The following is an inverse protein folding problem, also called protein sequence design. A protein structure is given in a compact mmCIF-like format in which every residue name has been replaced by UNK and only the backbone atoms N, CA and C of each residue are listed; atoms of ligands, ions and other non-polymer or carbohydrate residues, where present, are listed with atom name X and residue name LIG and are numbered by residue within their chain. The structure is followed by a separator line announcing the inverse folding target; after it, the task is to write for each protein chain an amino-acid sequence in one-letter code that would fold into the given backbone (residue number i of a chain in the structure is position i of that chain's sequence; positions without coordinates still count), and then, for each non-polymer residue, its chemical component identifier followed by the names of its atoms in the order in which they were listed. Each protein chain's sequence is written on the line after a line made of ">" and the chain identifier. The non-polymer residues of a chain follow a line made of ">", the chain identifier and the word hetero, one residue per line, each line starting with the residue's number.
data_IF_970165982849
#
_entry.id   IF_970165982849
#
_cell.length_a   1.000
_cell.length_b   1.000
_cell.length_c   1.000
_cell.angle_alpha   90.00
_cell.angle_beta   90.00
_cell.angle_gamma   90.00
#
_symmetry.space_group_name_H-M   'P 1'
#
loop_
_entity.id
_entity.type
_entity.pdbx_description
1 polymer ?
#
# COMPACT_ATOMS: atom_id res chain seq x y z
N UNK A 1 -12.47 -14.75 2.88
CA UNK A 1 -12.10 -13.40 3.08
C UNK A 1 -11.75 -12.65 1.99
N UNK A 2 -11.52 -12.03 2.15
CA UNK A 2 -11.16 -10.48 1.42
C UNK A 2 -10.01 -10.00 1.11
N UNK A 3 -9.31 -10.69 -0.36
CA UNK A 3 -7.51 -10.29 -0.26
C UNK A 3 -7.88 -8.82 0.05
N UNK A 4 -6.26 -8.95 0.18
CA UNK A 4 -5.52 -7.43 0.12
C UNK A 4 -5.71 -6.27 -0.43
N UNK A 5 -5.88 -6.73 -1.76
CA UNK A 5 -6.80 -5.93 -2.87
C UNK A 5 -8.12 -5.08 -2.75
N UNK A 6 -9.20 -5.92 -1.84
CA UNK A 6 -10.74 -5.71 -1.55
C UNK A 6 -10.06 -4.77 -0.09
N UNK A 7 -9.90 -5.37 0.45
CA UNK A 7 -9.03 -4.14 1.84
C UNK A 7 -8.49 -2.93 1.32
N UNK A 8 -7.79 -2.98 0.68
CA UNK A 8 -6.86 -1.66 0.39
C UNK A 8 -7.55 -0.77 -0.53
N UNK A 9 -8.52 -0.95 -1.71
CA UNK A 9 -9.73 -0.86 -2.68
C UNK A 9 -10.50 -0.08 -1.66
N UNK A 10 -10.88 -0.99 -0.94
CA UNK A 10 -12.65 -0.49 0.22
C UNK A 10 -11.99 1.10 0.95
N UNK A 11 -10.55 0.68 1.44
CA UNK A 11 -10.38 1.91 2.51
C UNK A 11 -9.85 3.25 1.72
N UNK A 12 -8.96 3.14 0.33
CA UNK A 12 -8.76 4.32 -0.83
C UNK A 12 -10.25 5.05 -0.76
N UNK A 13 -11.45 4.06 -0.98
CA UNK A 13 -12.48 4.41 -1.27
C UNK A 13 -13.36 5.83 -0.38
N UNK A 14 -13.69 4.45 1.18
CA UNK A 14 -13.37 5.44 1.97
C UNK A 14 -12.50 6.94 2.67
N UNK A 15 -11.51 6.86 2.20
CA UNK A 15 -11.03 8.10 2.52
C UNK A 15 -10.99 9.25 1.63
N UNK A 16 -11.42 8.37 0.55
CA UNK A 16 -11.52 9.51 -0.79
C UNK A 16 -12.65 10.25 -0.59
N UNK A 17 -13.57 9.48 0.06
CA UNK A 17 -15.31 10.13 0.21
C UNK A 17 -15.16 10.81 1.19
N UNK A 18 -14.68 10.82 2.22
CA UNK A 18 -14.05 11.40 3.20
C UNK A 18 -13.37 12.96 3.34
N UNK A 19 -12.65 12.11 2.26
CA UNK A 19 -11.72 13.53 2.04
C UNK A 19 -12.75 14.94 1.03
N UNK A 20 -13.65 14.20 0.74
CA UNK A 20 -14.51 15.31 -0.18
C UNK A 20 -15.57 15.80 0.07
N UNK A 21 -16.10 15.06 1.72
CA UNK A 21 -17.10 16.36 2.46
C UNK A 21 -16.23 17.39 2.83
N UNK A 22 -14.82 17.10 3.44
CA UNK A 22 -14.11 18.20 4.51
C UNK A 22 -13.72 19.63 3.89
N UNK A 23 -13.92 20.78 4.50
CA UNK A 23 -13.22 21.87 3.72
C UNK A 23 -11.95 21.72 3.34
N UNK A 24 -11.30 22.78 2.39
CA UNK A 24 -10.34 22.95 2.54
C UNK A 24 -9.14 23.21 3.65
N UNK A 25 -7.95 22.15 3.72
CA UNK A 25 -7.59 22.44 4.94
C UNK A 25 -6.29 20.89 4.65
N UNK A 26 -5.90 20.65 5.94
CA UNK A 26 -4.67 20.10 6.47
C UNK A 26 -5.44 18.47 6.50
N UNK A 27 -6.56 19.10 7.09
CA UNK A 27 -7.45 17.45 7.14
C UNK A 27 -7.53 16.78 5.82
N UNK A 28 -8.06 17.92 4.91
CA UNK A 28 -8.23 17.34 3.63
C UNK A 28 -7.04 16.67 2.79
N UNK A 29 -6.71 17.41 3.00
CA UNK A 29 -4.85 17.22 2.56
C UNK A 29 -4.28 15.58 3.00
N UNK A 30 -4.50 15.28 4.39
CA UNK A 30 -4.06 13.87 4.80
C UNK A 30 -4.90 12.97 4.39
N UNK A 31 -6.52 13.22 4.14
CA UNK A 31 -7.32 12.23 3.72
C UNK A 31 -7.02 12.18 2.07
N UNK A 32 -6.41 12.92 1.66
CA UNK A 32 -6.23 12.57 0.20
C UNK A 32 -4.89 12.00 -0.05
N UNK A 33 -3.84 12.14 0.59
CA UNK A 33 -2.75 11.27 0.92
C UNK A 33 -2.92 9.96 1.34
N UNK A 34 -3.88 9.48 2.21
CA UNK A 34 -4.19 8.08 2.91
C UNK A 34 -5.27 7.61 1.52
N UNK A 35 -5.71 7.92 0.98
CA UNK A 35 -6.45 8.01 -0.28
C UNK A 35 -5.55 6.97 -1.48
N UNK A 36 -5.05 7.95 -1.68
CA UNK A 36 -3.70 7.50 -3.19
C UNK A 36 -3.00 6.29 -2.34
N UNK A 37 -2.44 6.62 -0.76
CA UNK A 37 -1.37 5.41 -0.34
C UNK A 37 -2.56 4.06 -0.42
N UNK A 38 -3.45 3.87 -0.25
CA UNK A 38 -4.44 2.53 -0.35
C UNK A 38 -4.29 2.43 -1.19
N UNK A 39 -4.96 3.46 -2.91
CA UNK A 39 -5.15 3.17 -3.65
C UNK A 39 -3.74 2.62 -4.44
N UNK A 40 -2.56 2.95 -4.52
CA UNK A 40 -1.63 2.19 -4.78
C UNK A 40 -1.44 0.84 -4.36
N UNK A 41 -1.35 1.00 -2.84
CA UNK A 41 -1.23 -0.25 -2.29
C UNK A 41 -2.48 -1.77 -2.69
N UNK A 42 -3.77 -1.08 -3.54
CA UNK A 42 -4.42 -1.84 -4.14
C UNK A 42 -4.31 -2.33 -5.06
N UNK A 43 -3.24 -1.47 -6.29
CA UNK A 43 -2.50 -1.56 -7.66
C UNK A 43 -1.63 -2.82 -7.52
N UNK A 44 -0.76 -2.72 -6.10
CA UNK A 44 0.12 -3.53 -6.04
C UNK A 44 -0.53 -4.81 -6.01
N UNK A 45 -0.95 -4.91 -5.31
CA UNK A 45 -1.79 -6.15 -4.65
C UNK A 45 -2.98 -6.83 -6.12
N UNK A 46 -2.89 -5.74 -6.66
CA UNK A 46 -3.72 -6.18 -8.04
C UNK A 46 -2.94 -6.50 -9.16
N UNK A 47 -1.62 -6.26 -9.29
CA UNK A 47 -0.88 -7.17 -10.53
C UNK A 47 0.19 -8.21 -9.91
N UNK A 48 -0.40 -8.91 -8.83
CA UNK A 48 0.26 -9.99 -8.18
C UNK A 48 0.50 -9.95 -6.81
N UNK A 49 0.46 -10.85 -5.81
CA UNK A 49 1.49 -10.78 -4.55
C UNK A 49 3.09 -10.58 -5.04
N UNK A 50 3.58 -9.82 -4.75
CA UNK A 50 5.09 -9.04 -4.36
C UNK A 50 5.86 -10.47 -3.86
N UNK A 51 5.46 -11.62 -4.50
CA UNK A 51 6.18 -13.02 -4.21
C UNK A 51 7.53 -13.04 -5.22
N UNK A 52 7.45 -12.61 -6.82
CA UNK A 52 8.75 -12.42 -7.41
C UNK A 52 9.67 -12.04 -6.84
N UNK A 53 9.56 -10.68 -6.32
CA UNK A 53 10.52 -9.99 -5.32
C UNK A 53 10.72 -10.06 -4.04
N UNK A 54 9.77 -11.09 -3.69
CA UNK A 54 9.99 -11.77 -2.18
C UNK A 54 11.27 -13.00 -2.24
N UNK A 55 11.86 -13.65 -3.11
CA UNK A 55 13.04 -14.09 -3.15
C UNK A 55 13.88 -13.75 -3.25
N UNK A 56 13.94 -12.65 -4.14
CA UNK A 56 14.79 -11.64 -4.74
C UNK A 56 15.21 -11.20 -3.25
N UNK A 57 14.31 -10.53 -2.54
CA UNK A 57 14.60 -10.05 -0.98
C UNK A 57 15.26 -10.81 -0.49
N UNK A 58 14.68 -12.19 -0.11
CA UNK A 58 15.37 -12.89 0.69
C UNK A 58 17.02 -13.78 0.48
N UNK A 59 16.93 -13.83 -0.90
CA UNK A 59 18.28 -13.82 -1.29
C UNK A 59 19.36 -12.83 -1.45
N UNK A 60 18.80 -11.42 -1.54
CA UNK A 60 19.50 -9.92 -0.81
C UNK A 60 19.68 -10.57 0.67
N UNK A 61 18.78 -10.78 1.70
CA UNK A 61 19.57 -11.07 2.67
C UNK A 61 20.01 -12.14 3.58
N UNK A 62 19.78 -13.23 2.46
CA UNK A 62 20.56 -14.47 3.04
C UNK A 62 22.25 -13.51 2.68
N UNK A 63 22.36 -13.31 1.34
CA UNK A 63 23.98 -12.91 1.41
C UNK A 63 24.47 -11.68 2.05
N UNK A 64 23.77 -11.28 2.38
CA UNK A 64 24.01 -9.58 3.58
C UNK A 64 24.55 -10.74 4.84
N UNK A 65 23.68 -11.51 5.24
CA UNK A 65 24.39 -11.94 6.76
C UNK A 65 25.45 -13.20 6.74
N UNK A 66 25.71 -13.48 5.30
CA UNK A 66 26.49 -14.31 5.06
C UNK A 66 28.23 -13.15 4.83
N UNK A 67 27.98 -11.77 4.21
CA UNK A 67 29.05 -10.95 4.25
C UNK A 67 29.42 -10.46 5.44
N UNK A 68 28.31 -10.17 6.49
CA UNK A 68 28.60 -9.62 7.65
C UNK A 68 29.41 -10.62 8.93
N UNK A 69 30.08 -11.83 8.45
CA UNK A 69 30.76 -12.71 9.50
C UNK A 69 31.86 -12.76 8.95
#
# INVERSE_FOLDING_TARGET
>A
MSDAYDYFRAHAIAAARKARSLPPGRTKQKQRTVARVYHLLSKEAALGPNVQHLDDFRAARRLERQIGR
#
